data_IF_110685780224
#
_entry.id   IF_110685780224
#
_cell.length_a   1.000
_cell.length_b   1.000
_cell.length_c   1.000
_cell.angle_alpha   90.00
_cell.angle_beta   90.00
_cell.angle_gamma   90.00
#
_symmetry.space_group_name_H-M   'P 1'
#
loop_
_entity.id
_entity.type
_entity.pdbx_description
1 polymer ?
#
# COMPACT_ATOMS: atom_id res chain seq x y z
N UNK A 1 -10.53 10.49 10.70
CA UNK A 1 -10.25 8.80 9.87
C UNK A 1 -10.89 7.42 10.19
N UNK A 2 -11.42 6.37 9.49
CA UNK A 2 -12.32 5.76 9.86
C UNK A 2 -11.28 3.90 10.12
N UNK A 3 -9.87 4.12 10.07
CA UNK A 3 -9.08 3.58 9.94
C UNK A 3 -8.39 3.83 11.73
N UNK A 4 -9.22 3.22 12.75
CA UNK A 4 -8.52 3.10 13.89
C UNK A 4 -7.09 2.29 13.99
N UNK A 5 -5.88 2.59 14.40
CA UNK A 5 -4.70 2.27 13.85
C UNK A 5 -4.13 2.31 15.59
N UNK A 6 -3.81 1.06 15.70
CA UNK A 6 -2.86 0.71 17.20
C UNK A 6 -1.92 0.82 17.13
N UNK A 7 -0.83 0.43 18.14
CA UNK A 7 0.37 0.89 18.50
C UNK A 7 1.29 -0.02 17.77
N UNK A 8 0.63 -1.41 17.84
CA UNK A 8 1.07 -2.78 16.96
C UNK A 8 0.74 -3.01 15.61
N UNK A 9 -0.20 -2.55 14.70
CA UNK A 9 -0.37 -2.51 13.62
C UNK A 9 0.33 -2.83 12.98
N UNK A 10 0.48 -3.51 11.79
CA UNK A 10 0.67 -3.56 10.75
C UNK A 10 0.37 -3.10 9.52
N UNK A 11 0.59 -2.31 8.97
CA UNK A 11 -0.45 -1.21 7.89
C UNK A 11 0.28 -1.73 6.78
N UNK A 12 -0.82 -2.15 5.83
CA UNK A 12 -0.92 -2.09 4.42
C UNK A 12 -1.27 -0.93 3.85
N UNK A 13 -0.83 -0.15 2.76
CA UNK A 13 -1.43 0.98 2.10
C UNK A 13 -1.03 0.78 0.47
N UNK A 14 -1.84 0.12 -0.08
CA UNK A 14 -1.58 -0.46 -2.01
C UNK A 14 -1.57 0.66 -3.01
N UNK A 15 -1.60 1.43 -2.65
CA UNK A 15 -1.69 2.91 -3.27
C UNK A 15 -1.33 3.81 -2.86
N UNK A 16 -0.48 4.12 -2.02
CA UNK A 16 -0.03 5.10 -0.97
C UNK A 16 0.41 6.23 -1.71
N UNK A 17 0.77 6.89 -2.98
CA UNK A 17 1.34 7.69 -3.54
C UNK A 17 0.27 8.60 -3.93
N UNK A 18 0.22 10.49 -3.39
CA UNK A 18 1.84 10.96 -2.84
C UNK A 18 2.20 11.12 -1.47
N UNK A 19 1.07 10.19 -0.87
CA UNK A 19 1.17 9.92 1.06
C UNK A 19 0.76 10.53 1.55
N UNK A 20 0.08 11.15 1.64
CA UNK A 20 -0.86 11.70 2.48
C UNK A 20 -1.56 11.27 3.37
N UNK A 21 -2.52 9.79 3.10
CA UNK A 21 -3.03 8.87 4.03
C UNK A 21 -2.25 8.22 5.04
N UNK A 22 -1.21 8.03 3.96
CA UNK A 22 0.47 6.85 4.95
C UNK A 22 1.09 7.77 5.78
N UNK A 23 1.40 9.41 5.51
CA UNK A 23 1.87 9.81 6.68
C UNK A 23 0.84 10.10 7.78
N UNK A 24 -0.20 10.29 7.57
CA UNK A 24 -1.70 10.04 8.42
C UNK A 24 -1.17 9.14 9.77
N UNK A 25 -0.93 7.75 8.91
CA UNK A 25 -1.20 6.35 9.56
C UNK A 25 0.18 6.55 10.42
N UNK A 26 1.35 7.08 9.71
CA UNK A 26 3.21 6.98 10.07
C UNK A 26 2.67 8.00 11.40
N UNK A 27 2.05 9.09 11.90
CA UNK A 27 2.31 9.72 12.81
C UNK A 27 1.24 9.31 14.28
N UNK A 28 -0.08 8.53 13.58
CA UNK A 28 -0.83 7.48 14.67
C UNK A 28 0.13 6.86 15.24
N UNK A 29 1.26 6.22 14.25
CA UNK A 29 1.86 5.31 15.20
C UNK A 29 3.01 5.81 16.24
N UNK A 30 3.52 6.68 15.13
CA UNK A 30 4.86 7.20 16.07
C UNK A 30 3.70 8.19 17.08
N UNK A 31 2.74 8.50 17.97
CA UNK A 31 2.34 9.12 18.92
C UNK A 31 2.43 8.16 20.32
N UNK A 32 2.86 6.68 19.95
CA UNK A 32 3.26 5.90 20.79
C UNK A 32 4.36 5.64 21.20
N UNK A 33 5.13 6.70 20.68
CA UNK A 33 6.92 6.71 21.29
C UNK A 33 7.89 5.65 20.24
N UNK A 34 8.91 5.76 20.45
CA UNK A 34 10.00 4.76 20.07
C UNK A 34 9.37 3.31 19.64
N UNK A 35 10.06 2.81 18.77
CA UNK A 35 10.07 1.36 18.45
C UNK A 35 10.21 0.37 20.12
N UNK A 36 9.11 -0.20 20.35
CA UNK A 36 9.28 -1.12 21.40
C UNK A 36 8.52 -2.38 21.91
N UNK A 37 8.47 -2.83 22.88
CA UNK A 37 7.54 -4.71 22.91
C UNK A 37 5.81 -3.98 22.90
N UNK A 38 5.74 -2.73 23.04
CA UNK A 38 4.43 -1.75 23.34
C UNK A 38 4.21 -1.34 21.95
N UNK A 39 4.97 -1.07 21.33
CA UNK A 39 4.99 -0.11 20.49
C UNK A 39 5.70 -1.14 18.89
N UNK A 40 5.35 -1.62 18.17
CA UNK A 40 6.33 -1.96 17.14
C UNK A 40 5.44 -2.07 16.07
N UNK A 41 4.36 -1.35 15.52
CA UNK A 41 3.73 -0.99 14.29
C UNK A 41 4.37 -0.57 13.36
N UNK A 42 4.52 -1.26 12.05
CA UNK A 42 4.99 -0.35 10.48
C UNK A 42 3.76 -0.08 10.05
N UNK A 43 4.38 0.65 9.00
CA UNK A 43 3.39 0.88 7.66
C UNK A 43 4.04 0.45 6.84
N UNK A 44 3.58 0.07 5.48
CA UNK A 44 3.75 -0.71 4.07
C UNK A 44 3.55 0.15 3.44
N UNK A 45 4.25 1.02 2.40
CA UNK A 45 3.30 1.72 1.29
C UNK A 45 3.98 0.87 -0.11
N UNK A 46 2.80 0.89 -1.11
CA UNK A 46 2.88 0.49 -2.32
C UNK A 46 2.21 1.21 -3.55
N UNK A 47 2.74 1.61 -4.59
CA UNK A 47 2.61 2.29 -5.55
C UNK A 47 3.15 1.95 -7.09
N UNK A 48 2.27 1.97 -8.02
CA UNK A 48 3.32 1.45 -9.20
C UNK A 48 3.77 2.29 -9.70
N UNK A 49 3.98 4.05 -9.67
CA UNK A 49 4.66 4.77 -9.90
C UNK A 49 5.61 5.24 -9.46
N UNK A 50 7.16 4.64 -9.51
CA UNK A 50 8.31 4.90 -8.72
C UNK A 50 8.67 6.70 -8.68
N UNK A 51 7.78 7.41 -10.01
CA UNK A 51 7.99 8.61 -10.12
C UNK A 51 7.02 9.78 -8.53
N UNK A 52 5.76 8.80 -8.19
CA UNK A 52 4.90 8.85 -7.29
C UNK A 52 5.21 8.77 -5.52
N UNK A 53 6.04 7.43 -6.24
CA UNK A 53 6.59 7.12 -4.55
C UNK A 53 7.80 7.89 -4.22
N UNK A 54 8.75 8.20 -5.69
CA UNK A 54 9.83 9.55 -5.10
C UNK A 54 8.81 10.96 -4.69
N UNK A 55 7.75 11.14 -4.42
CA UNK A 55 7.37 12.34 -4.07
C UNK A 55 6.85 11.98 -2.56
N UNK A 56 6.31 10.82 -2.26
CA UNK A 56 6.19 10.53 -0.85
C UNK A 56 6.89 10.32 0.15
N UNK A 57 8.34 9.51 -0.70
CA UNK A 57 9.34 9.45 0.26
C UNK A 57 10.28 10.92 0.21
N UNK A 58 9.84 12.30 -0.41
CA UNK A 58 10.40 13.17 -0.24
C UNK A 58 9.64 13.85 0.86
N UNK A 59 8.09 13.89 0.61
CA UNK A 59 7.61 14.17 1.87
C UNK A 59 7.49 13.58 3.57
N UNK A 60 7.81 12.20 3.50
CA UNK A 60 8.27 11.38 4.31
C UNK A 60 9.90 12.37 5.17
N UNK A 61 10.40 11.94 3.94
CA UNK A 61 12.36 12.65 4.82
C UNK A 61 11.79 14.13 5.10
N UNK A 62 11.09 15.04 4.92
CA UNK A 62 10.57 16.55 5.05
C UNK A 62 9.92 16.10 6.50
N UNK A 63 9.74 15.56 6.94
CA UNK A 63 8.56 15.62 8.16
C UNK A 63 9.51 15.25 9.51
N UNK A 64 9.45 16.10 10.45
CA UNK A 64 10.32 16.19 11.26
C UNK A 64 10.54 15.20 12.28
N UNK A 65 9.41 14.31 12.12
CA UNK A 65 9.83 13.41 12.68
C UNK A 65 10.40 11.77 12.13
N UNK A 66 11.61 12.14 11.57
CA UNK A 66 11.89 11.02 10.36
C UNK A 66 12.96 10.16 11.35
N UNK A 67 13.36 10.18 12.27
CA UNK A 67 14.05 9.26 13.21
C UNK A 67 12.89 8.39 13.94
N UNK A 68 11.78 8.48 14.32
CA UNK A 68 10.80 7.48 14.61
C UNK A 68 9.74 6.67 13.17
N UNK A 69 9.63 7.90 12.45
CA UNK A 69 9.16 7.24 11.15
C UNK A 69 9.23 5.26 10.92
N UNK A 70 8.46 5.25 10.62
CA UNK A 70 8.51 2.86 10.54
C UNK A 70 7.97 3.30 9.29
N UNK A 71 8.37 3.44 8.54
CA UNK A 71 7.82 3.18 6.98
C UNK A 71 8.56 2.24 5.65
N UNK A 72 8.41 1.73 5.14
CA UNK A 72 8.70 1.34 4.07
C UNK A 72 8.34 1.18 2.66
N UNK A 73 8.67 1.93 1.83
CA UNK A 73 7.67 1.55 0.26
C UNK A 73 8.69 0.97 -0.52
N UNK A 74 7.51 0.56 -1.73
CA UNK A 74 7.69 -0.71 -2.56
C UNK A 74 7.14 0.00 -3.98
N UNK A 75 8.29 0.08 -5.21
CA UNK A 75 7.78 1.00 -6.29
C UNK A 75 7.11 -0.45 -7.24
N UNK A 76 6.15 -1.16 -7.12
CA UNK A 76 5.38 -2.30 -7.76
C UNK A 76 4.23 -2.42 -7.84
N UNK A 77 3.34 -3.52 -9.06
CA UNK A 77 2.26 -3.48 -9.03
C UNK A 77 1.50 -3.72 -7.94
N UNK A 78 0.88 -2.77 -7.36
CA UNK A 78 -0.51 -3.43 -6.00
C UNK A 78 -1.12 -4.70 -6.08
N UNK A 79 -1.63 -5.21 -6.95
CA UNK A 79 -2.57 -5.93 -7.40
C UNK A 79 -1.42 -7.51 -7.01
N UNK A 80 -0.52 -7.75 -7.28
CA UNK A 80 0.19 -8.53 -6.75
C UNK A 80 1.26 -8.81 -5.76
N UNK A 81 1.51 -7.85 -5.03
CA UNK A 81 2.25 -7.60 -3.63
C UNK A 81 1.68 -9.04 -2.93
N UNK A 82 2.87 -9.13 -2.37
CA UNK A 82 2.96 -10.33 -1.32
C UNK A 82 3.83 -10.21 -0.61
N UNK A 83 4.54 -9.15 -0.18
CA UNK A 83 5.58 -8.54 0.91
C UNK A 83 5.11 -8.94 2.03
N UNK A 84 5.41 -9.74 2.91
CA UNK A 84 4.84 -10.22 4.46
C UNK A 84 5.15 -8.52 5.15
N UNK A 85 4.82 -8.38 6.72
CA UNK A 85 5.31 -7.53 7.39
C UNK A 85 6.66 -7.40 7.91
N UNK A 86 7.23 -6.64 8.60
CA UNK A 86 8.24 -7.28 9.46
C UNK A 86 7.92 -7.91 10.51
N UNK A 87 8.74 -8.57 11.19
CA UNK A 87 8.30 -9.82 12.08
C UNK A 87 8.11 -8.97 13.80
N UNK A 88 7.40 -9.33 14.94
CA UNK A 88 7.21 -8.49 15.79
C UNK A 88 8.51 -8.14 16.61
N UNK A 89 9.23 -8.78 16.66
CA UNK A 89 10.62 -8.61 17.14
C UNK A 89 11.65 -7.50 16.64
N UNK A 90 11.21 -6.70 15.13
CA UNK A 90 11.98 -6.19 14.67
C UNK A 90 12.81 -5.08 15.12
N UNK A 91 11.97 -4.67 16.29
CA UNK A 91 12.31 -3.42 17.46
C UNK A 91 13.57 -3.69 18.06
N UNK A 92 13.67 -4.76 18.38
CA UNK A 92 15.04 -5.35 19.08
C UNK A 92 16.19 -5.35 18.54
N UNK A 93 16.65 -4.07 18.50
CA UNK A 93 18.24 -4.30 17.81
C UNK A 93 19.52 -5.25 18.37
N UNK A 94 19.14 -5.36 20.08
CA UNK A 94 20.04 -6.18 20.50
C UNK A 94 20.22 -7.36 20.48
N UNK A 95 19.04 -8.01 20.02
CA UNK A 95 18.32 -9.07 19.45
C UNK A 95 19.20 -9.56 18.13
N UNK A 96 18.78 -9.03 17.29
CA UNK A 96 18.85 -8.54 15.97
C UNK A 96 20.70 -8.44 15.80
N UNK A 97 21.36 -7.70 16.68
CA UNK A 97 23.33 -7.69 16.70
C UNK A 97 23.73 -9.33 17.12
N UNK A 98 22.73 -9.77 18.22
CA UNK A 98 23.27 -11.32 18.57
C UNK A 98 22.70 -12.51 17.62
N UNK A 99 21.77 -12.16 17.12
CA UNK A 99 20.75 -13.40 15.77
C UNK A 99 20.53 -12.39 14.71
N UNK A 100 21.59 -12.33 13.85
CA UNK A 100 21.64 -11.36 12.37
C UNK A 100 20.83 -11.70 12.08
N UNK A 101 19.91 -11.77 11.14
CA UNK A 101 18.91 -12.13 9.81
C UNK A 101 20.17 -12.80 9.01
N UNK A 102 20.05 -14.20 8.78
CA UNK A 102 21.44 -15.00 8.02
C UNK A 102 21.54 -14.14 6.77
N UNK A 103 22.69 -13.58 6.88
CA UNK A 103 23.04 -13.10 5.08
C UNK A 103 22.67 -13.87 3.98
N UNK A 104 22.14 -13.67 3.17
CA UNK A 104 22.43 -14.72 1.79
C UNK A 104 24.13 -14.19 1.49
N UNK A 105 25.22 -15.31 1.36
CA UNK A 105 26.50 -15.40 1.72
C UNK A 105 26.94 -13.65 0.49
N UNK A 106 27.78 -13.68 1.30
CA UNK A 106 28.57 -12.49 0.55
C UNK A 106 28.51 -11.18 -0.03
N UNK A 107 29.16 -10.32 1.25
CA UNK A 107 29.59 -8.92 0.91
C UNK A 107 31.12 -9.07 0.36
N UNK A 108 30.64 -9.15 -1.67
CA UNK A 108 31.27 -8.89 -2.27
C UNK A 108 30.90 -7.92 -3.52
N UNK A 109 31.17 -6.75 -3.90
CA UNK A 109 30.32 -6.67 -5.37
C UNK A 109 30.56 -7.04 -6.36
N UNK A 110 29.60 -7.86 -6.90
CA UNK A 110 29.80 -9.13 -7.92
C UNK A 110 28.81 -8.30 -8.70
N UNK A 111 29.95 -8.64 -10.07
CA UNK A 111 28.76 -8.65 -11.65
C UNK A 111 27.87 -9.52 -11.93
N UNK A 112 26.49 -8.57 -12.86
CA UNK A 112 25.59 -9.18 -12.78
C UNK A 112 25.31 -10.76 -12.92
N UNK A 113 25.20 -11.57 -12.28
CA UNK A 113 24.44 -12.75 -12.19
C UNK A 113 23.07 -13.31 -11.79
N UNK A 114 22.14 -13.82 -13.14
CA UNK A 114 21.00 -13.90 -12.86
C UNK A 114 20.64 -15.51 -12.41
N UNK A 115 20.77 -15.40 -11.12
CA UNK A 115 20.10 -16.41 -10.33
C UNK A 115 18.94 -16.06 -9.43
N UNK A 116 17.50 -16.03 -9.57
CA UNK A 116 16.13 -15.64 -8.82
C UNK A 116 15.77 -15.91 -7.92
N UNK A 117 16.42 -15.46 -6.62
CA UNK A 117 15.24 -15.57 -5.32
C UNK A 117 15.10 -14.51 -4.92
N UNK A 118 13.49 -14.49 -5.59
CA UNK A 118 12.96 -13.36 -5.69
C UNK A 118 12.40 -12.38 -4.69
N UNK A 119 13.28 -12.01 -3.76
CA UNK A 119 13.21 -10.78 -2.34
C UNK A 119 13.40 -9.68 -2.94
N UNK A 120 11.82 -9.07 -3.14
CA UNK A 120 11.78 -7.94 -3.55
C UNK A 120 12.17 -6.61 -2.54
N UNK A 121 12.84 -5.71 -2.95
CA UNK A 121 13.73 -5.14 -1.95
C UNK A 121 12.72 -3.70 -2.24
N UNK A 122 12.36 -3.05 -0.94
CA UNK A 122 12.08 -1.64 -0.94
C UNK A 122 12.82 -0.35 -1.20
N UNK A 123 12.05 0.11 -2.24
CA UNK A 123 12.12 1.30 -3.14
C UNK A 123 12.84 2.56 -2.34
N UNK A 124 11.94 2.28 -0.41
CA UNK A 124 12.64 3.32 0.34
C UNK A 124 12.39 2.76 1.47
N UNK A 125 13.22 2.95 2.96
CA UNK A 125 12.76 2.38 4.29
C UNK A 125 13.17 3.32 5.09
N UNK A 126 12.58 3.39 6.05
CA UNK A 126 12.82 4.28 7.38
C UNK A 126 14.11 3.60 7.96
N UNK A 127 15.10 4.82 8.89
CA UNK A 127 16.28 4.35 9.56
C UNK A 127 15.97 3.40 10.45
N UNK A 128 15.33 3.01 10.73
CA UNK A 128 14.77 1.68 11.78
C UNK A 128 14.72 0.70 10.97
N UNK A 129 13.91 0.33 10.00
CA UNK A 129 13.40 -0.73 9.10
C UNK A 129 14.33 -1.08 7.96
N UNK A 130 15.43 -0.16 7.63
CA UNK A 130 16.63 -0.40 6.55
C UNK A 130 17.81 -1.68 6.41
N UNK A 131 17.80 -2.21 7.45
CA UNK A 131 18.35 -3.29 7.79
C UNK A 131 17.59 -5.22 8.38
N UNK A 132 15.69 -4.45 8.35
CA UNK A 132 15.32 -5.57 8.60
C UNK A 132 14.71 -6.45 7.55
N UNK A 133 15.33 -7.12 7.19
CA UNK A 133 14.86 -8.07 6.48
C UNK A 133 13.59 -9.07 6.56
N UNK A 134 12.72 -9.22 5.72
CA UNK A 134 11.50 -10.19 6.20
C UNK A 134 12.07 -11.48 5.47
N UNK A 135 12.58 -12.32 6.55
CA UNK A 135 12.82 -13.38 6.00
C UNK A 135 11.42 -14.53 5.26
N UNK A 136 11.61 -14.98 4.06
CA UNK A 136 10.53 -16.12 4.05
C UNK A 136 9.95 -16.82 4.38
N UNK A 137 10.51 -17.13 5.73
CA UNK A 137 9.83 -18.00 7.03
C UNK A 137 8.55 -17.18 7.58
N UNK A 138 8.20 -16.20 7.02
CA UNK A 138 7.63 -15.42 7.35
C UNK A 138 6.21 -15.07 6.37
N UNK A 139 6.57 -15.78 5.49
CA UNK A 139 5.71 -15.55 4.04
C UNK A 139 3.54 -15.94 4.61
N UNK A 140 3.54 -16.58 5.83
CA UNK A 140 1.99 -16.49 6.78
C UNK A 140 1.79 -15.32 6.33
N UNK A 141 2.28 -14.56 7.76
CA UNK A 141 2.56 -13.23 8.02
C UNK A 141 1.61 -12.55 7.26
N UNK A 142 0.15 -12.09 7.72
CA UNK A 142 -0.18 -11.06 7.05
C UNK A 142 -0.41 -9.81 7.63
N UNK A 143 -1.17 -8.41 7.03
CA UNK A 143 -1.17 -6.88 7.71
C UNK A 143 -2.55 -7.34 8.61
N UNK A 144 -2.30 -6.74 9.39
CA UNK A 144 -3.66 -6.27 10.21
C UNK A 144 -4.75 -5.30 10.21
N UNK A 145 -4.19 -4.50 9.48
CA UNK A 145 -5.46 -3.26 8.39
C UNK A 145 -4.20 -3.05 7.31
N UNK A 146 -5.27 -2.73 6.34
CA UNK A 146 -5.20 -2.72 4.68
C UNK A 146 -5.83 -2.02 4.56
N UNK A 147 -5.33 -0.76 4.09
CA UNK A 147 -6.01 0.45 3.17
C UNK A 147 -5.73 0.25 1.54
N UNK A 148 -6.91 0.50 0.57
CA UNK A 148 -7.01 0.66 -0.68
C UNK A 148 -7.18 1.76 -0.87
N UNK A 149 -6.49 2.79 -0.85
CA UNK A 149 -6.81 3.84 -1.62
C UNK A 149 -7.04 4.23 -3.66
N UNK A 150 -7.79 3.13 -4.19
CA UNK A 150 -8.03 2.91 -5.32
C UNK A 150 -7.96 3.83 -6.06
N UNK A 151 -6.85 4.50 -6.92
CA UNK A 151 -7.11 5.41 -8.37
C UNK A 151 -8.63 5.29 -8.49
N UNK A 152 -9.24 6.73 -8.96
CA UNK A 152 -10.52 6.52 -9.60
C UNK A 152 -10.63 7.26 -10.64
N UNK A 153 -11.70 7.44 -11.56
CA UNK A 153 -11.86 8.25 -12.61
C UNK A 153 -11.86 10.12 -12.12
N UNK A 154 -11.82 10.34 -10.79
CA UNK A 154 -11.86 11.73 -10.38
C UNK A 154 -12.72 12.65 -11.00
N UNK A 155 -13.73 12.12 -10.70
CA UNK A 155 -15.10 12.64 -10.96
C UNK A 155 -15.63 13.04 -10.13
N UNK A 156 -15.53 12.96 -8.67
CA UNK A 156 -16.27 13.30 -7.50
C UNK A 156 -14.90 14.68 -7.20
N UNK A 157 -14.25 15.21 -7.85
CA UNK A 157 -13.29 16.11 -7.32
C UNK A 157 -13.77 17.50 -8.33
N UNK A 158 -14.29 18.60 -7.44
CA UNK A 158 -14.68 19.66 -7.87
C UNK A 158 -13.21 20.55 -8.67
N UNK A 159 -12.43 20.37 -8.45
CA UNK A 159 -11.65 21.39 -9.05
C UNK A 159 -11.30 20.37 -10.56
N UNK A 160 -11.27 19.09 -10.67
CA UNK A 160 -11.65 18.45 -11.80
C UNK A 160 -13.01 18.65 -12.59
N UNK A 161 -13.88 18.81 -11.78
CA UNK A 161 -14.93 19.49 -12.73
C UNK A 161 -15.39 20.64 -13.25
N UNK A 162 -14.39 21.55 -12.50
CA UNK A 162 -14.68 23.14 -12.78
C UNK A 162 -13.57 23.42 -14.27
N UNK A 163 -12.59 22.52 -14.02
CA UNK A 163 -11.49 22.11 -15.14
C UNK A 163 -12.62 22.06 -16.52
N UNK A 164 -13.25 20.79 -16.06
CA UNK A 164 -14.26 20.17 -16.94
C UNK A 164 -15.04 21.44 -17.70
N UNK A 165 -15.73 21.90 -16.54
CA UNK A 165 -16.65 23.11 -17.34
C UNK A 165 -15.74 24.09 -17.76
N UNK A 166 -14.70 24.55 -17.66
CA UNK A 166 -13.98 25.75 -18.21
C UNK A 166 -13.48 25.09 -19.14
N UNK A 167 -13.00 24.13 -19.32
CA UNK A 167 -12.58 23.70 -20.87
C UNK A 167 -13.73 22.77 -21.48
N UNK A 168 -14.98 22.92 -21.66
CA UNK A 168 -15.91 22.35 -22.50
C UNK A 168 -16.83 23.67 -22.83
N UNK A 169 -16.22 25.04 -23.33
CA UNK A 169 -16.63 25.93 -24.19
C UNK A 169 -17.24 25.88 -25.55
N UNK A 170 -16.55 24.65 -25.75
CA UNK A 170 -16.73 24.78 -27.23
C UNK A 170 -16.63 23.30 -28.05
N UNK A 171 -17.20 21.95 -27.44
CA UNK A 171 -18.23 20.64 -28.33
C UNK A 171 -18.33 19.55 -27.06
N UNK A 172 -19.97 19.08 -26.90
CA UNK A 172 -20.09 19.03 -26.00
C UNK A 172 -19.78 17.18 -26.57
N UNK A 173 -19.91 16.73 -27.64
CA UNK A 173 -19.93 15.55 -28.65
C UNK A 173 -18.75 15.03 -28.43
N UNK A 174 -17.46 15.95 -28.34
CA UNK A 174 -16.11 14.79 -28.85
C UNK A 174 -15.58 14.45 -27.22
N UNK A 175 -16.42 14.69 -26.04
CA UNK A 175 -15.64 14.34 -24.95
C UNK A 175 -15.77 12.95 -24.32
N UNK A 176 -17.15 11.85 -24.88
CA UNK A 176 -17.40 10.84 -24.31
C UNK A 176 -16.83 9.57 -24.75
N UNK A 177 -15.75 10.18 -25.84
CA UNK A 177 -15.03 8.90 -26.63
C UNK A 177 -13.66 8.85 -25.89
N UNK A 178 -13.03 10.01 -25.42
CA UNK A 178 -11.76 9.67 -25.32
C UNK A 178 -11.37 9.91 -23.59
N UNK A 179 -12.20 10.24 -22.58
CA UNK A 179 -12.03 10.22 -21.47
C UNK A 179 -13.11 9.36 -20.41
N UNK A 180 -14.11 8.87 -21.29
CA UNK A 180 -15.11 8.34 -20.14
C UNK A 180 -15.53 7.09 -21.05
N UNK A 181 -14.58 6.47 -22.32
CA UNK A 181 -14.42 5.34 -23.28
C UNK A 181 -14.58 4.14 -22.25
N UNK A 182 -16.16 3.35 -22.26
CA UNK A 182 -16.61 2.44 -21.80
C UNK A 182 -15.52 1.16 -21.21
N UNK A 183 -14.63 1.43 -22.36
CA UNK A 183 -13.16 0.46 -22.17
C UNK A 183 -12.19 0.93 -20.77
N UNK A 184 -11.99 1.97 -20.83
CA UNK A 184 -11.23 2.94 -19.81
C UNK A 184 -11.90 2.25 -18.47
N UNK A 185 -12.98 2.90 -18.14
CA UNK A 185 -14.08 2.55 -17.19
C UNK A 185 -13.74 1.03 -16.87
N UNK A 186 -13.96 0.09 -17.75
CA UNK A 186 -13.76 -1.33 -17.16
C UNK A 186 -12.57 -1.50 -16.51
N UNK A 187 -11.70 -0.57 -17.05
CA UNK A 187 -10.12 -1.29 -16.98
C UNK A 187 -10.16 -0.65 -15.45
N UNK A 188 -10.50 0.45 -15.18
CA UNK A 188 -10.14 0.46 -13.72
C UNK A 188 -11.37 0.30 -12.75
N UNK A 189 -12.16 -0.20 -13.09
CA UNK A 189 -12.91 -0.87 -11.95
C UNK A 189 -12.47 -2.13 -11.87
N UNK A 190 -12.00 -3.11 -12.93
CA UNK A 190 -11.34 -4.38 -13.08
C UNK A 190 -10.07 -4.59 -12.14
N UNK A 191 -9.18 -2.86 -12.37
CA UNK A 191 -7.80 -2.68 -11.63
C UNK A 191 -8.71 -2.65 -9.63
N UNK A 192 -9.22 -1.99 -9.54
CA UNK A 192 -9.47 -1.62 -8.25
C UNK A 192 -10.29 -3.26 -7.78
N UNK A 193 -11.24 -3.83 -8.55
CA UNK A 193 -11.39 -5.03 -8.06
C UNK A 193 -10.28 -6.11 -7.57
N UNK A 194 -9.31 -5.82 -8.41
CA UNK A 194 -7.66 -6.98 -8.40
C UNK A 194 -7.20 -6.29 -6.87
N UNK A 195 -7.39 -4.88 -6.57
CA UNK A 195 -6.46 -4.19 -5.49
C UNK A 195 -7.44 -4.96 -4.21
N UNK A 196 -8.31 -4.95 -4.04
CA UNK A 196 -9.58 -5.12 -3.21
C UNK A 196 -9.16 -6.59 -2.88
N UNK A 197 -8.98 -7.73 -4.00
CA UNK A 197 -9.09 -8.46 -3.58
C UNK A 197 -7.77 -9.03 -3.41
N UNK A 198 -6.35 -8.73 -3.65
CA UNK A 198 -5.38 -8.65 -2.76
C UNK A 198 -4.77 -8.03 -1.48
N UNK A 199 -5.53 -7.07 -1.83
CA UNK A 199 -5.77 -6.65 -0.11
C UNK A 199 -5.97 -7.37 0.85
N UNK A 200 -7.28 -8.31 0.44
CA UNK A 200 -7.97 -9.36 1.32
C UNK A 200 -6.80 -10.70 1.70
N UNK A 201 -6.26 -10.81 0.19
CA UNK A 201 -4.94 -11.72 0.67
C UNK A 201 -3.91 -11.47 1.28
N UNK A 202 -3.81 -10.17 1.83
CA UNK A 202 -3.09 -9.95 2.52
C UNK A 202 -3.24 -9.10 4.23
N UNK A 203 -4.72 -9.57 3.99
CA UNK A 203 -4.89 -9.27 5.83
C UNK A 203 -5.01 -10.51 6.59
N UNK A 204 -5.05 -10.35 7.67
CA UNK A 204 -4.71 -10.91 8.58
C UNK A 204 -6.32 -11.66 9.07
N UNK A 205 -6.50 -12.63 9.68
CA UNK A 205 -8.03 -12.67 10.53
C UNK A 205 -8.24 -12.18 11.59
N UNK A 206 -9.30 -11.48 11.42
CA UNK A 206 -10.19 -10.33 12.67
C UNK A 206 -9.40 -8.80 12.29
N UNK A 207 -8.29 -8.85 11.14
CA UNK A 207 -7.97 -7.51 10.29
C UNK A 207 -9.12 -6.66 10.13
N UNK A 208 -8.97 -5.53 9.96
CA UNK A 208 -9.72 -4.25 9.28
C UNK A 208 -9.22 -4.18 7.70
N UNK A 209 -10.04 -4.47 6.53
CA UNK A 209 -10.00 -3.60 5.30
C UNK A 209 -10.58 -2.50 4.74
N UNK A 210 -10.43 -1.07 4.61
CA UNK A 210 -10.40 -0.54 3.91
C UNK A 210 -10.32 -0.31 2.93
N UNK A 211 -11.48 -0.19 1.96
CA UNK A 211 -11.54 0.02 0.64
C UNK A 211 -12.16 1.31 -0.11
N UNK A 212 -11.69 2.69 -0.18
CA UNK A 212 -11.69 4.02 -0.56
C UNK A 212 -11.83 4.61 -2.26
N UNK A 213 -12.12 5.48 -2.63
CA UNK A 213 -11.89 5.51 -3.71
C UNK A 213 -12.43 7.58 -3.93
N UNK A 214 -12.16 8.03 -4.62
CA UNK A 214 -12.79 9.63 -5.31
C UNK A 214 -13.68 9.88 -6.02
N UNK A 215 -14.44 9.03 -6.59
CA UNK A 215 -15.48 8.41 -7.41
C UNK A 215 -16.53 8.51 -6.81
N UNK A 216 -17.74 8.90 -7.43
CA UNK A 216 -19.14 8.76 -7.58
C UNK A 216 -19.53 7.72 -7.92
N UNK A 217 -19.20 6.97 -9.03
CA UNK A 217 -19.61 6.19 -10.00
C UNK A 217 -19.80 4.96 -9.10
N UNK A 218 -20.74 4.68 -9.27
CA UNK A 218 -21.59 3.37 -8.64
C UNK A 218 -20.92 1.91 -9.17
N UNK A 219 -20.06 1.96 -10.38
CA UNK A 219 -19.09 1.02 -11.22
C UNK A 219 -17.83 0.56 -10.26
N UNK A 220 -17.49 1.45 -9.79
CA UNK A 220 -16.21 1.78 -9.23
C UNK A 220 -16.19 1.70 -7.49
N UNK A 221 -17.93 2.28 -6.75
CA UNK A 221 -17.79 1.77 -5.14
C UNK A 221 -18.59 0.21 -5.60
N UNK A 222 -20.10 0.54 -5.52
CA UNK A 222 -20.60 -0.36 -5.19
C UNK A 222 -20.84 -1.84 -5.87
N UNK A 223 -20.89 -1.64 -7.26
CA UNK A 223 -20.34 -2.90 -8.19
C UNK A 223 -19.20 -3.87 -7.97
N UNK A 224 -17.79 -2.75 -7.39
CA UNK A 224 -16.64 -3.71 -7.25
C UNK A 224 -16.79 -4.27 -6.00
N UNK A 225 -17.64 -3.32 -4.57
CA UNK A 225 -18.07 -4.19 -3.80
C UNK A 225 -19.18 -5.83 -3.89
N UNK A 226 -19.15 -5.45 -4.52
CA UNK A 226 -20.38 -6.63 -4.40
C UNK A 226 -20.03 -7.67 -5.56
N UNK A 227 -19.06 -7.39 -6.57
CA UNK A 227 -18.42 -8.44 -6.81
C UNK A 227 -16.98 -9.18 -5.90
N UNK A 228 -16.42 -8.43 -5.33
CA UNK A 228 -15.75 -8.69 -4.16
C UNK A 228 -16.37 -9.92 -2.76
N UNK A 229 -17.61 -9.28 -2.66
CA UNK A 229 -18.32 -9.99 -1.56
C UNK A 229 -19.40 -11.52 -2.53
N UNK A 230 -19.12 -11.49 -3.41
CA UNK A 230 -19.47 -13.05 -4.05
C UNK A 230 -18.14 -13.61 -4.28
N UNK A 231 -17.28 -13.37 -4.67
CA UNK A 231 -16.46 -14.21 -4.84
C UNK A 231 -15.42 -14.72 -3.24
N UNK A 232 -15.50 -13.84 -2.17
CA UNK A 232 -15.47 -14.49 -0.93
C UNK A 232 -16.11 -15.85 -0.36
N UNK A 233 -17.89 -15.01 -0.45
CA UNK A 233 -18.40 -16.20 -0.26
C UNK A 233 -18.47 -17.13 -0.75
N UNK A 234 -17.82 -17.13 -1.67
CA UNK A 234 -17.91 -18.68 -2.98
C UNK A 234 -17.20 -19.68 -2.99
N UNK A 235 -15.94 -18.54 -2.36
CA UNK A 235 -14.71 -19.12 -1.65
C UNK A 235 -14.73 -20.02 -0.93
N UNK A 236 -15.85 -19.36 0.67
CA UNK A 236 -15.64 -20.05 2.16
C UNK A 236 -16.98 -21.39 1.56
N UNK A 237 -17.88 -21.08 0.93
CA UNK A 237 -18.55 -22.10 0.71
C UNK A 237 -18.28 -23.63 0.01
N UNK A 238 -16.83 -23.65 -0.30
CA UNK A 238 -16.65 -24.43 -1.29
C UNK A 238 -15.05 -25.24 -0.66
N UNK A 239 -15.00 -24.91 0.41
CA UNK A 239 -13.90 -25.14 1.56
C UNK A 239 -14.76 -26.23 2.72
#
# INVERSE_FOLDING_TARGET
>A
MSLEVHPNDHVLDLCCAPGGKLLLIADSLQKNGPPSKKSFGTITGVDISQKRISICQSLIKKSNSMAKIRVRLFATDGTTFKVPPPDENWWDFNHLKKNPPSKPNGLQEPKISKTESSVLKPFFSSKLLRNISTPNSLANKKYSKVLVDAECSHDGSLIHLEKYINTSSGSFAKLDDEFLTYDRLKNVSDLQYKLILNGWNNLCVDGTLIYSTCSLSYKQNELVIAKFMEKIIMDHNSE
#
